data_IF_545000987429
#
_entry.id   IF_545000987429
#
_cell.length_a   1.000
_cell.length_b   1.000
_cell.length_c   1.000
_cell.angle_alpha   90.00
_cell.angle_beta   90.00
_cell.angle_gamma   90.00
#
_symmetry.space_group_name_H-M   'P 1'
#
loop_
_entity.id
_entity.type
_entity.pdbx_description
1 polymer ?
#
# COMPACT_ATOMS: atom_id res chain seq x y z
N UNK A 1 10.63 34.07 8.93
CA UNK A 1 10.00 34.13 7.47
C UNK A 1 11.18 33.64 6.39
N UNK A 2 12.58 34.14 6.39
CA UNK A 2 13.70 33.43 5.45
C UNK A 2 13.58 31.96 6.29
N UNK A 3 13.71 32.52 7.70
CA UNK A 3 14.03 30.50 7.96
C UNK A 3 13.05 29.51 7.81
N UNK A 4 11.44 30.27 7.91
CA UNK A 4 10.83 29.06 7.50
C UNK A 4 11.04 28.52 5.87
N UNK A 5 10.55 29.79 4.73
CA UNK A 5 11.09 29.36 3.80
C UNK A 5 12.24 28.44 3.45
N UNK A 6 13.10 28.27 4.19
CA UNK A 6 14.57 27.25 3.97
C UNK A 6 14.56 26.22 4.68
N UNK A 7 13.46 25.90 5.63
CA UNK A 7 12.60 24.60 6.40
C UNK A 7 12.27 24.10 5.20
N UNK A 8 11.33 24.80 4.51
CA UNK A 8 10.29 24.24 3.84
C UNK A 8 10.87 23.64 2.55
N UNK A 9 12.17 24.34 2.09
CA UNK A 9 12.61 23.92 1.00
C UNK A 9 13.36 22.62 1.40
N UNK A 10 14.23 22.46 2.03
CA UNK A 10 15.12 21.23 2.83
C UNK A 10 14.20 20.24 3.11
N UNK A 11 13.02 20.01 4.13
CA UNK A 11 11.61 19.27 3.51
C UNK A 11 11.61 18.85 2.52
N UNK A 12 11.11 19.51 1.37
CA UNK A 12 10.30 19.05 0.32
C UNK A 12 12.00 18.19 -0.62
N UNK A 13 13.15 19.03 -0.41
CA UNK A 13 14.63 18.41 -0.84
C UNK A 13 14.81 17.14 -0.39
N UNK A 14 14.74 16.91 1.08
CA UNK A 14 14.88 15.61 1.57
C UNK A 14 14.27 14.02 1.01
N UNK A 15 12.32 14.98 0.90
CA UNK A 15 11.65 13.69 0.41
C UNK A 15 11.87 13.29 -0.56
N UNK A 16 12.06 14.25 -1.60
CA UNK A 16 12.71 14.18 -2.94
C UNK A 16 13.84 13.10 -3.37
N UNK A 17 14.68 13.30 -2.68
CA UNK A 17 16.00 12.65 -2.20
C UNK A 17 16.19 11.17 -1.68
N UNK A 18 15.00 10.99 -1.11
CA UNK A 18 14.37 10.19 -0.26
C UNK A 18 13.58 8.96 -1.25
N UNK A 19 12.59 9.60 -1.83
CA UNK A 19 12.09 8.51 -2.87
C UNK A 19 12.85 8.48 -4.31
N UNK A 20 13.99 8.92 -4.51
CA UNK A 20 14.36 8.75 -5.75
C UNK A 20 15.82 7.48 -4.84
N UNK A 21 16.31 7.36 -4.02
CA UNK A 21 16.91 6.22 -3.15
C UNK A 21 16.11 5.28 -3.45
N UNK A 22 15.08 5.59 -2.82
CA UNK A 22 13.30 4.27 -2.87
C UNK A 22 13.49 3.86 -3.65
N UNK A 23 13.28 4.32 -5.06
CA UNK A 23 13.13 3.90 -6.32
C UNK A 23 14.16 3.19 -6.77
N UNK A 24 15.19 3.83 -6.85
CA UNK A 24 16.52 3.57 -7.08
C UNK A 24 16.51 1.82 -6.40
N UNK A 25 16.33 1.54 -5.06
CA UNK A 25 15.98 0.14 -4.96
C UNK A 25 15.01 -0.66 -5.12
N UNK A 26 13.88 -0.23 -5.73
CA UNK A 26 12.77 -1.03 -5.70
C UNK A 26 13.22 -1.36 -7.13
N UNK A 27 13.65 -0.72 -8.27
CA UNK A 27 14.14 -1.42 -9.28
C UNK A 27 15.30 -2.43 -9.39
N UNK A 28 15.83 -1.98 -8.76
CA UNK A 28 17.01 -3.04 -8.71
C UNK A 28 16.90 -4.38 -7.92
N UNK A 29 15.59 -4.66 -6.89
CA UNK A 29 15.20 -5.92 -6.63
C UNK A 29 14.11 -6.29 -7.70
N UNK A 30 13.65 -5.34 -8.45
CA UNK A 30 12.80 -6.10 -9.03
C UNK A 30 13.87 -7.16 -10.33
N UNK A 31 14.89 -6.30 -11.28
CA UNK A 31 15.52 -6.11 -11.73
C UNK A 31 16.01 -7.59 -11.63
N UNK A 32 17.01 -7.89 -10.14
CA UNK A 32 17.14 -9.39 -10.04
C UNK A 32 16.52 -9.81 -9.60
N UNK A 33 15.30 -10.37 -8.49
CA UNK A 33 14.27 -11.01 -8.93
C UNK A 33 13.90 -11.86 -10.19
N UNK A 34 13.67 -10.84 -11.39
CA UNK A 34 13.46 -11.40 -12.63
C UNK A 34 14.02 -12.06 -13.60
N UNK A 35 15.18 -11.52 -13.23
CA UNK A 35 16.92 -12.22 -13.67
C UNK A 35 17.09 -13.28 -13.33
N UNK A 36 16.57 -13.52 -12.00
CA UNK A 36 17.00 -14.83 -11.48
C UNK A 36 15.95 -15.87 -11.78
N UNK A 37 14.63 -15.09 -12.48
CA UNK A 37 13.13 -16.16 -12.66
C UNK A 37 12.49 -16.97 -11.57
N UNK A 38 12.80 -16.19 -10.41
CA UNK A 38 12.16 -16.58 -9.07
C UNK A 38 10.64 -16.80 -8.71
N UNK A 39 10.38 -18.13 -8.80
CA UNK A 39 9.14 -18.35 -8.36
C UNK A 39 8.86 -17.80 -7.16
N UNK A 40 7.07 -16.96 -7.47
CA UNK A 40 7.06 -16.07 -6.46
C UNK A 40 7.06 -15.14 -6.20
N UNK A 41 7.93 -14.19 -7.20
CA UNK A 41 8.78 -13.25 -7.06
C UNK A 41 7.87 -11.63 -7.02
N UNK A 42 6.94 -11.76 -7.09
CA UNK A 42 6.02 -10.74 -6.75
C UNK A 42 5.78 -10.84 -5.38
N UNK A 43 5.94 -11.75 -4.41
CA UNK A 43 5.33 -11.44 -2.81
C UNK A 43 6.30 -11.25 -2.44
N UNK A 44 7.87 -11.16 -2.76
CA UNK A 44 8.81 -11.03 -2.17
C UNK A 44 8.97 -9.22 -2.73
N UNK A 45 8.92 -8.82 -3.76
CA UNK A 45 8.91 -7.69 -4.36
C UNK A 45 7.30 -7.14 -3.86
N UNK A 46 6.36 -7.12 -3.50
CA UNK A 46 5.66 -6.70 -2.71
C UNK A 46 5.97 -6.40 -1.47
N UNK A 47 6.27 -6.98 -0.32
CA UNK A 47 7.19 -7.53 0.64
C UNK A 47 8.13 -5.98 0.54
N UNK A 48 8.94 -5.64 -0.54
CA UNK A 48 9.94 -4.64 -0.64
C UNK A 48 9.14 -3.17 -0.81
N UNK A 49 7.86 -3.17 -1.79
CA UNK A 49 7.72 -2.05 -1.99
C UNK A 49 6.24 -2.01 -0.57
N UNK A 50 5.90 -2.36 0.39
CA UNK A 50 5.79 -2.32 1.75
C UNK A 50 6.61 -2.05 2.62
N UNK A 51 7.45 -2.34 2.47
CA UNK A 51 8.36 -1.88 3.56
C UNK A 51 8.86 -0.13 3.37
N UNK A 52 9.05 -0.04 2.12
CA UNK A 52 9.29 1.58 1.48
C UNK A 52 8.20 2.00 1.58
N UNK A 53 6.62 1.74 1.21
CA UNK A 53 5.90 2.86 1.93
C UNK A 53 5.77 3.60 3.66
N UNK A 54 6.68 2.28 4.37
CA UNK A 54 6.70 2.65 5.13
C UNK A 54 7.96 3.74 5.80
N UNK A 55 8.88 3.24 4.99
CA UNK A 55 10.30 4.22 4.90
C UNK A 55 10.11 5.95 4.54
N UNK A 56 8.96 6.10 4.01
CA UNK A 56 9.18 7.28 3.08
C UNK A 56 8.07 7.89 4.07
N UNK A 57 7.20 7.31 4.96
CA UNK A 57 6.50 8.50 5.49
C UNK A 57 7.31 9.87 6.96
N UNK A 58 6.49 10.66 6.89
CA UNK A 58 6.97 11.56 7.47
C UNK A 58 6.91 11.74 8.90
N UNK A 59 5.61 11.52 9.58
CA UNK A 59 5.24 10.97 10.50
C UNK A 59 6.26 9.32 11.32
N UNK A 60 5.87 9.33 13.00
CA UNK A 60 6.34 7.91 13.40
C UNK A 60 5.92 6.77 12.42
N UNK A 61 6.82 6.07 12.70
CA UNK A 61 7.31 4.71 11.90
C UNK A 61 7.20 3.27 12.70
N UNK A 62 7.24 3.66 14.03
CA UNK A 62 7.19 2.62 14.61
C UNK A 62 5.44 2.13 15.17
N UNK A 63 4.82 2.97 14.95
CA UNK A 63 3.15 2.48 14.92
C UNK A 63 2.22 2.38 13.56
N UNK A 64 3.33 2.45 12.38
CA UNK A 64 2.57 1.80 10.80
C UNK A 64 3.23 0.65 10.51
N UNK A 65 2.08 0.10 9.92
CA UNK A 65 2.03 -0.78 8.86
C UNK A 65 1.05 -0.95 8.08
N UNK A 66 1.67 -1.94 6.73
CA UNK A 66 0.85 -2.19 5.51
C UNK A 66 0.85 -3.19 5.24
N UNK A 67 0.03 -3.42 4.28
CA UNK A 67 -0.56 -4.22 3.59
C UNK A 67 -1.28 -4.38 2.15
N UNK A 68 -1.13 -5.44 1.45
CA UNK A 68 -1.51 -5.30 -0.23
C UNK A 68 -2.59 -6.47 0.00
N UNK A 69 -3.21 -5.67 -0.54
CA UNK A 69 -4.79 -6.66 -1.40
C UNK A 69 -4.64 -6.74 -2.70
N UNK A 70 -4.83 -8.08 -3.37
CA UNK A 70 -4.86 -8.27 -4.69
C UNK A 70 -6.31 -8.78 -5.15
N UNK A 71 -7.15 -8.46 -6.36
CA UNK A 71 -8.14 -9.39 -6.34
C UNK A 71 -8.18 -10.75 -7.40
N UNK A 72 -8.69 -11.29 -6.85
CA UNK A 72 -8.65 -13.09 -6.80
C UNK A 72 -9.93 -13.73 -6.98
N UNK A 73 -10.62 -14.40 -7.90
CA UNK A 73 -11.84 -15.14 -8.03
C UNK A 73 -13.08 -14.03 -7.32
N UNK A 74 -12.83 -12.80 -8.42
CA UNK A 74 -13.53 -11.55 -8.03
C UNK A 74 -13.96 -11.40 -6.29
N UNK A 75 -12.52 -11.60 -4.92
CA UNK A 75 -12.31 -11.29 -4.24
C UNK A 75 -11.07 -10.62 -3.90
N UNK A 76 -11.27 -9.91 -2.88
CA UNK A 76 -9.61 -8.76 -2.53
C UNK A 76 -8.72 -9.72 -1.51
N UNK A 77 -7.82 -10.21 -1.85
CA UNK A 77 -7.06 -11.63 -0.96
C UNK A 77 -6.19 -10.89 -0.32
N UNK A 78 -5.48 -10.68 0.45
CA UNK A 78 -4.12 -10.58 0.90
C UNK A 78 -3.01 -10.84 0.82
N UNK A 79 -2.15 -10.24 -0.35
CA UNK A 79 -1.11 -10.59 -1.09
C UNK A 79 0.21 -10.62 -0.23
N UNK A 80 0.42 -9.59 0.42
CA UNK A 80 1.93 -9.06 1.16
C UNK A 80 1.29 -8.30 2.24
N UNK A 81 2.39 -8.46 3.41
CA UNK A 81 1.75 -7.38 4.60
C UNK A 81 3.49 -7.08 5.37
N UNK A 82 3.65 -5.86 5.86
CA UNK A 82 4.36 -5.94 6.70
C UNK A 82 4.21 -5.31 8.21
N UNK A 83 5.11 -5.50 9.15
CA UNK A 83 4.94 -5.19 10.54
C UNK A 83 3.34 -5.36 11.37
N UNK A 84 2.46 -6.43 10.32
CA UNK A 84 1.45 -6.68 10.70
C UNK A 84 1.38 -7.85 11.52
N UNK A 85 1.11 -8.15 13.32
CA UNK A 85 1.16 -9.13 13.70
C UNK A 85 0.61 -10.38 13.42
N UNK A 86 0.88 -11.55 12.53
CA UNK A 86 0.03 -12.61 11.84
C UNK A 86 -0.15 -13.53 12.52
N UNK A 87 -0.47 -13.31 14.28
CA UNK A 87 -1.07 -14.37 14.52
C UNK A 87 -2.72 -13.94 15.23
N UNK A 88 -3.29 -13.01 14.29
CA UNK A 88 -4.76 -12.46 14.53
C UNK A 88 -5.21 -11.91 13.74
N UNK A 89 -4.51 -12.22 12.15
CA UNK A 89 -5.18 -12.09 10.71
C UNK A 89 -4.97 -13.68 10.04
N UNK A 90 -6.48 -13.66 10.35
CA UNK A 90 -7.32 -14.70 8.61
C UNK A 90 -6.89 -13.93 7.75
N UNK A 91 -6.56 -14.38 6.86
CA UNK A 91 -6.60 -13.50 5.44
C UNK A 91 -8.41 -13.16 5.34
N UNK A 92 -8.29 -11.79 5.37
CA UNK A 92 -9.33 -11.04 5.73
C UNK A 92 -9.56 -10.60 4.19
N UNK A 93 -11.16 -11.26 3.41
CA UNK A 93 -11.33 -11.27 2.66
C UNK A 93 -12.42 -10.17 2.17
N UNK A 94 -12.57 -9.20 0.97
CA UNK A 94 -13.33 -8.34 1.58
C UNK A 94 -14.18 -8.69 -0.18
N UNK A 95 -15.36 -8.87 -0.11
CA UNK A 95 -16.72 -8.07 -1.57
C UNK A 95 -16.23 -6.89 -2.23
N UNK A 96 -16.55 -6.92 -3.37
CA UNK A 96 -16.36 -5.55 -3.68
C UNK A 96 -17.46 -5.04 -3.47
N UNK A 97 -17.07 -3.73 -2.48
CA UNK A 97 -17.66 -2.80 -1.55
C UNK A 97 -17.52 -2.95 -0.67
N UNK A 98 -17.39 -4.01 0.22
CA UNK A 98 -17.65 -4.59 1.68
C UNK A 98 -15.76 -3.93 2.50
N UNK A 99 -16.81 -3.14 3.55
CA UNK A 99 -15.98 -2.98 4.53
C UNK A 99 -14.82 -1.67 4.04
N UNK A 100 -13.64 -1.67 4.55
CA UNK A 100 -12.55 -0.32 3.94
C UNK A 100 -12.51 -0.89 2.54
N UNK A 101 -11.14 -1.75 2.17
CA UNK A 101 -10.47 -2.23 1.29
C UNK A 101 -11.50 -2.60 0.18
N UNK A 102 -12.71 -3.18 0.43
CA UNK A 102 -13.91 -3.62 -0.66
C UNK A 102 -14.50 -1.64 -1.03
N UNK A 103 -14.69 -1.10 0.03
CA UNK A 103 -14.77 0.21 -0.80
C UNK A 103 -14.06 1.01 -1.55
N UNK A 104 -12.93 1.37 -1.26
CA UNK A 104 -12.07 1.56 -2.39
C UNK A 104 -11.74 1.00 -3.71
N UNK A 105 -11.94 -0.24 -3.27
CA UNK A 105 -12.35 -1.39 -4.72
C UNK A 105 -13.11 -0.75 -5.45
N UNK A 106 -13.82 -0.70 -4.78
CA UNK A 106 -15.57 -0.07 -5.29
C UNK A 106 -15.71 1.38 -6.29
N UNK A 107 -15.13 1.70 -5.28
CA UNK A 107 -15.04 3.85 -5.89
C UNK A 107 -13.76 4.12 -6.57
N UNK A 108 -12.73 3.20 -6.33
CA UNK A 108 -11.37 3.59 -7.24
C UNK A 108 -10.87 4.74 -6.78
N UNK A 109 -11.12 5.54 -5.76
CA UNK A 109 -10.74 6.56 -5.07
C UNK A 109 -10.19 6.23 -3.84
N UNK A 110 -8.79 7.22 -4.01
CA UNK A 110 -8.12 6.99 -2.25
C UNK A 110 -9.02 7.65 -1.25
N UNK A 111 -8.65 6.86 -0.33
CA UNK A 111 -9.89 7.56 1.56
C UNK A 111 -8.89 7.16 2.28
N UNK A 112 -9.10 8.29 2.74
CA UNK A 112 -8.53 8.49 4.18
C UNK A 112 -9.93 8.10 5.45
N UNK A 113 -8.92 7.54 6.83
CA UNK A 113 -10.01 7.30 7.58
C UNK A 113 -8.89 7.91 8.85
N UNK A 114 -8.89 8.94 9.32
CA UNK A 114 -8.88 9.55 10.39
C UNK A 114 -9.29 8.98 12.12
N UNK A 115 -10.08 8.60 11.97
CA UNK A 115 -10.47 7.98 13.24
C UNK A 115 -11.36 6.88 12.79
N UNK A 116 -11.06 5.41 12.89
CA UNK A 116 -11.76 4.29 12.58
C UNK A 116 -12.80 4.19 13.06
N UNK A 117 -12.48 4.87 14.22
CA UNK A 117 -14.03 4.31 15.40
C UNK A 117 -14.88 5.60 15.38
N UNK A 118 -15.07 6.27 14.62
CA UNK A 118 -15.90 6.79 14.16
C UNK A 118 -16.68 6.72 12.35
N UNK A 119 -15.92 5.73 11.85
CA UNK A 119 -16.04 5.22 10.47
C UNK A 119 -17.24 4.39 10.69
N UNK A 120 -18.00 4.00 9.78
CA UNK A 120 -19.22 2.42 9.13
C UNK A 120 -18.14 1.56 8.85
N UNK A 121 -16.78 1.81 8.46
CA UNK A 121 -16.27 0.53 7.58
C UNK A 121 -15.89 -0.56 8.32
N UNK A 122 -15.64 -0.34 9.88
CA UNK A 122 -14.31 -1.39 11.10
C UNK A 122 -15.40 -1.64 12.01
N UNK A 123 -16.82 -2.37 11.30
CA UNK A 123 -18.26 -3.08 12.20
C UNK A 123 -18.22 -4.33 11.84
N UNK A 124 -18.77 -5.50 12.98
CA UNK A 124 -19.28 -6.46 12.61
C UNK A 124 -17.41 -7.52 12.38
N UNK A 125 -17.77 -7.93 11.49
CA UNK A 125 -16.76 -9.10 10.83
C UNK A 125 -15.24 -8.40 9.94
N UNK A 126 -15.57 -7.00 9.73
CA UNK A 126 -14.88 -5.90 9.38
C UNK A 126 -13.87 -5.03 10.71
N UNK A 127 -14.61 -5.67 11.93
CA UNK A 127 -13.69 -4.71 13.10
C UNK A 127 -12.19 -5.11 13.47
N UNK A 128 -11.47 -4.37 13.57
CA UNK A 128 -9.84 -4.91 13.42
C UNK A 128 -9.72 -5.49 14.88
N UNK A 129 -8.84 -6.58 14.71
CA UNK A 129 -8.21 -7.34 15.75
C UNK A 129 -6.89 -6.85 16.65
N UNK A 130 -6.43 -5.36 16.15
CA UNK A 130 -5.45 -4.92 17.20
C UNK A 130 -6.30 -3.19 16.54
N UNK A 131 -5.56 -2.18 17.47
CA UNK A 131 -5.53 -1.01 17.80
C UNK A 131 -5.00 -0.33 16.32
N UNK A 132 -6.11 0.02 15.40
CA UNK A 132 -5.60 1.35 14.40
C UNK A 132 -6.27 1.98 14.93
N UNK A 133 -5.52 3.12 15.17
CA UNK A 133 -6.18 4.83 14.87
C UNK A 133 -6.37 5.37 13.67
N UNK A 134 -6.27 5.06 12.50
CA UNK A 134 -6.11 5.64 11.38
C UNK A 134 -5.39 4.72 10.31
N UNK A 135 -6.02 5.10 9.14
CA UNK A 135 -6.03 4.03 8.04
C UNK A 135 -6.22 5.07 6.62
N UNK A 136 -4.89 4.96 5.58
CA UNK A 136 -5.24 4.90 4.28
C UNK A 136 -5.51 3.76 3.26
N UNK A 137 -6.02 3.85 2.59
CA UNK A 137 -6.17 2.47 1.50
C UNK A 137 -6.64 3.45 -0.30
N UNK A 138 -5.54 2.92 -1.08
CA UNK A 138 -5.29 3.27 -2.14
C UNK A 138 -5.18 2.44 -3.37
N UNK A 139 -6.22 2.87 -4.17
CA UNK A 139 -6.35 1.21 -5.13
C UNK A 139 -5.48 1.59 -6.35
N UNK A 140 -4.95 -0.01 -6.13
CA UNK A 140 -3.86 -0.60 -7.48
C UNK A 140 -4.67 -0.65 -8.85
N UNK A 141 -4.08 0.21 -9.51
CA UNK A 141 -5.46 0.90 -10.92
C UNK A 141 -3.99 -0.10 -12.13
N UNK A 142 -5.03 -0.84 -13.08
CA UNK A 142 -4.43 -0.99 -14.44
C UNK A 142 -5.31 -0.42 -15.53
N UNK A 143 -4.81 0.79 -16.42
CA UNK A 143 -5.85 1.63 -16.81
C UNK A 143 -7.28 1.70 -16.15
N UNK A 144 -8.25 1.72 -16.17
CA UNK A 144 -9.53 2.46 -15.17
C UNK A 144 -10.10 0.90 -14.36
N UNK A 145 -9.44 -0.23 -14.33
CA UNK A 145 -9.78 -1.43 -13.56
C UNK A 145 -9.08 -1.13 -12.12
N UNK A 146 -9.70 -1.56 -11.44
CA UNK A 146 -8.91 -1.36 -9.86
C UNK A 146 -8.78 -2.69 -9.55
N UNK A 147 -7.31 -3.58 -9.44
CA UNK A 147 -6.90 -4.43 -9.43
C UNK A 147 -6.35 -5.24 -8.39
N UNK A 148 -6.70 -4.32 -7.03
CA UNK A 148 -5.97 -4.20 -5.61
C UNK A 148 -6.25 -3.16 -4.93
N UNK A 149 -6.01 -3.41 -3.65
CA UNK A 149 -5.82 -2.33 -2.70
C UNK A 149 -4.89 -2.42 -2.04
N UNK A 150 -3.89 -1.16 -1.97
CA UNK A 150 -2.78 -1.12 -0.96
C UNK A 150 -3.49 0.02 0.38
N UNK A 151 -3.20 -0.65 1.87
CA UNK A 151 -3.97 -0.06 2.66
C UNK A 151 -2.76 0.18 3.49
N UNK A 152 -2.41 1.25 4.16
CA UNK A 152 -0.99 1.98 4.94
C UNK A 152 -1.96 2.19 6.84
N UNK A 153 -1.90 1.41 7.57
CA UNK A 153 -2.44 1.64 8.99
C UNK A 153 -1.06 2.65 9.95
N UNK A 154 -2.11 2.97 11.29
CA UNK A 154 -1.76 3.40 12.00
C UNK A 154 -2.06 3.58 13.41
N UNK A 155 -1.41 2.96 14.56
CA UNK A 155 -2.27 3.29 15.95
C UNK A 155 -2.69 4.50 16.01
N UNK A 156 -1.62 5.51 15.82
CA UNK A 156 -2.70 6.68 16.25
C UNK A 156 -3.65 6.91 15.64
N UNK A 157 -4.50 7.94 15.82
CA UNK A 157 -5.42 8.71 15.28
C UNK A 157 -4.96 9.85 14.29
N UNK A 158 -5.28 10.39 13.40
CA UNK A 158 -5.30 11.41 12.65
C UNK A 158 -3.30 10.97 12.40
N UNK A 159 -3.03 9.48 12.17
CA UNK A 159 -1.45 9.60 11.86
C UNK A 159 -0.80 9.26 10.43
N UNK A 160 -1.59 10.54 9.57
CA UNK A 160 -1.00 10.92 8.60
C UNK A 160 -1.71 12.22 7.76
N UNK A 161 -0.41 12.41 7.30
CA UNK A 161 -0.98 13.92 5.95
C UNK A 161 -1.10 14.03 4.66
N UNK A 162 -1.57 14.88 4.35
CA UNK A 162 -2.30 15.29 2.75
C UNK A 162 -0.90 14.70 1.65
N UNK A 163 0.35 15.30 2.57
CA UNK A 163 2.04 14.94 1.76
C UNK A 163 2.27 13.48 1.83
N UNK A 164 1.92 12.46 2.09
CA UNK A 164 1.80 10.86 3.06
C UNK A 164 0.63 10.36 1.79
N UNK A 165 -1.03 10.91 1.04
CA UNK A 165 -1.24 10.43 0.54
C UNK A 165 -0.54 10.08 -0.77
N UNK A 166 -0.36 11.65 -1.65
CA UNK A 166 0.55 11.37 -2.28
C UNK A 166 1.93 10.88 -2.63
N UNK A 167 2.69 10.68 -1.68
CA UNK A 167 3.41 10.40 -1.50
C UNK A 167 3.72 8.20 -1.72
N UNK A 168 2.16 8.24 -1.28
CA UNK A 168 1.66 6.53 -1.38
C UNK A 168 1.16 6.00 -2.71
N UNK A 169 0.46 6.93 -3.35
CA UNK A 169 0.08 6.79 -4.47
C UNK A 169 1.24 6.44 -5.64
N UNK A 170 2.52 7.07 -5.68
CA UNK A 170 3.43 6.35 -6.23
C UNK A 170 3.71 4.72 -6.03
N UNK A 171 3.54 3.98 -4.89
CA UNK A 171 3.87 3.23 -4.68
C UNK A 171 2.86 2.12 -4.52
N UNK A 172 1.32 2.30 -5.07
CA UNK A 172 0.35 1.76 -5.54
C UNK A 172 0.42 1.49 -6.97
N UNK A 173 1.38 2.35 -8.05
CA UNK A 173 1.51 2.21 -9.09
C UNK A 173 2.44 1.49 -9.36
N UNK A 174 3.66 1.51 -8.31
CA UNK A 174 4.52 0.34 -8.63
C UNK A 174 3.89 -0.89 -8.09
N UNK A 175 3.17 -0.99 -7.42
CA UNK A 175 1.80 -2.41 -7.22
C UNK A 175 1.16 -2.87 -8.46
N UNK A 176 0.78 -1.62 -9.22
CA UNK A 176 0.30 -2.07 -10.37
C UNK A 176 0.98 -3.07 -11.50
N UNK A 177 1.84 -1.89 -11.70
CA UNK A 177 3.37 -2.53 -12.96
C UNK A 177 3.77 -4.18 -12.26
N UNK A 178 3.81 -3.91 -11.22
CA UNK A 178 4.70 -5.77 -11.11
C UNK A 178 3.21 -6.82 -11.36
N UNK A 179 1.95 -6.60 -10.92
CA UNK A 179 0.76 -7.18 -10.87
C UNK A 179 1.08 -7.20 -12.50
N UNK A 180 1.05 -5.93 -13.39
CA UNK A 180 0.91 -6.33 -14.60
C UNK A 180 1.63 -7.39 -15.51
N UNK A 181 2.86 -7.05 -14.90
CA UNK A 181 4.17 -7.97 -15.50
C UNK A 181 3.96 -9.28 -15.36
N UNK A 182 3.34 -9.85 -13.99
CA UNK A 182 3.15 -11.02 -13.61
C UNK A 182 2.06 -11.70 -14.59
N UNK A 183 0.83 -10.80 -14.29
CA UNK A 183 -0.26 -11.51 -15.15
C UNK A 183 -0.38 -11.62 -17.15
N UNK A 184 0.52 -10.82 -17.70
CA UNK A 184 1.03 -10.97 -18.72
C UNK A 184 1.87 -12.55 -19.62
N UNK A 185 3.16 -12.79 -18.52
CA UNK A 185 3.94 -13.14 -19.03
C UNK A 185 3.05 -14.80 -18.40
N UNK A 186 1.71 -14.94 -18.03
CA UNK A 186 1.23 -15.89 -18.04
C UNK A 186 0.62 -16.48 -19.50
N UNK A 187 0.29 -15.26 -20.14
CA UNK A 187 -0.51 -15.29 -21.59
C UNK A 187 0.81 -15.63 -22.33
N UNK A 188 1.88 -15.31 -22.27
CA UNK A 188 2.80 -15.83 -23.45
C UNK A 188 3.30 -17.19 -23.47
N UNK A 189 3.41 -17.67 -21.71
CA UNK A 189 3.71 -19.04 -21.98
C UNK A 189 3.15 -20.02 -22.24
N UNK A 190 1.37 -19.56 -22.62
CA UNK A 190 0.46 -20.59 -23.25
C UNK A 190 0.62 -20.62 -24.47
N UNK A 191 1.57 -19.93 -25.49
CA UNK A 191 1.92 -19.59 -27.18
C UNK A 191 2.15 -20.70 -27.46
#
# INVERSE_FOLDING_TARGET
MKDVELEDVQYVSETFIRHHKNWSRLIRTLTSLLDENHTGWTAEFYNNVLDECITVLHQDRSDKSSTLYIVEDDVLKMTAYHRVNFTSTRSREFEHGEGFAGNVWKTGEVELVSDICASTYFKGDFSPNHNYGSIIGLPVKINHTVVGVLCIQSESIDGFIEADIDTLKFYADVCALAYYYDNINVISDMG
#
